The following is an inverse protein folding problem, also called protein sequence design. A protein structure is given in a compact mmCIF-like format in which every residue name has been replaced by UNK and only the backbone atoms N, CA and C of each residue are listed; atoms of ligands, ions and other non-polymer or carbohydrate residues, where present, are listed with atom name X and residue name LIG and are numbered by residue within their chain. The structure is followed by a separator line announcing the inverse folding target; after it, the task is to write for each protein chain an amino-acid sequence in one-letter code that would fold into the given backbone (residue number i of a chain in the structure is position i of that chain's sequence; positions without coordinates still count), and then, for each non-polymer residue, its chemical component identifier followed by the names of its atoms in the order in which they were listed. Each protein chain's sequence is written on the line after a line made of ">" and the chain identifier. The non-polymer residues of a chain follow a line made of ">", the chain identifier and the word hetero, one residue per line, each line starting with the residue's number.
data_IF_570389174473
#
_entry.id   IF_570389174473
#
_cell.length_a   1.000
_cell.length_b   1.000
_cell.length_c   1.000
_cell.angle_alpha   90.00
_cell.angle_beta   90.00
_cell.angle_gamma   90.00
#
_symmetry.space_group_name_H-M   'P 1'
#
loop_
_entity.id
_entity.type
_entity.pdbx_description
1 polymer ?
#
# COMPACT_ATOMS: atom_id res chain seq x y z
N UNK A 1 -11.10 45.11 4.88
CA UNK A 1 -12.27 44.26 5.21
C UNK A 1 -13.67 44.83 4.67
N UNK A 2 -13.76 45.12 4.08
CA UNK A 2 -14.85 46.39 3.28
C UNK A 2 -16.16 45.19 3.71
N UNK A 3 -16.11 43.97 3.63
CA UNK A 3 -17.50 43.01 3.36
C UNK A 3 -18.34 43.11 4.64
N UNK A 4 -17.92 43.52 5.47
CA UNK A 4 -18.47 43.59 6.66
C UNK A 4 -19.38 44.95 6.80
N UNK A 5 -19.04 46.15 5.98
CA UNK A 5 -19.38 47.79 6.11
C UNK A 5 -20.52 47.59 4.78
N UNK A 6 -20.41 46.65 3.88
CA UNK A 6 -21.51 46.72 3.08
C UNK A 6 -22.48 45.59 3.15
N UNK A 7 -22.21 45.03 4.04
CA UNK A 7 -23.69 44.60 4.73
C UNK A 7 -24.68 45.45 5.28
N UNK A 8 -24.63 46.39 5.80
CA UNK A 8 -25.60 47.38 6.07
C UNK A 8 -25.79 48.20 4.77
N UNK A 9 -25.57 47.80 3.73
CA UNK A 9 -26.16 48.30 2.71
C UNK A 9 -27.45 47.55 1.54
N UNK A 10 -26.93 46.29 2.84
CA UNK A 10 -27.70 45.12 1.87
C UNK A 10 -29.46 45.86 1.98
N UNK A 11 -30.30 45.33 1.09
CA UNK A 11 -32.30 45.51 1.69
C UNK A 11 -32.15 44.35 2.96
N UNK A 12 -33.24 45.41 3.68
CA UNK A 12 -33.46 44.41 5.17
C UNK A 12 -33.95 43.04 4.57
N UNK A 13 -34.75 42.45 3.69
CA UNK A 13 -35.06 41.57 3.19
C UNK A 13 -34.20 40.40 2.67
N UNK A 14 -32.89 41.00 2.77
CA UNK A 14 -31.88 39.72 2.28
C UNK A 14 -31.14 39.01 3.99
N UNK A 15 -31.49 40.16 5.01
CA UNK A 15 -31.82 39.24 6.01
C UNK A 15 -32.38 38.48 6.97
N UNK A 16 -33.79 38.81 6.44
CA UNK A 16 -34.61 37.80 6.28
C UNK A 16 -35.15 36.54 5.41
N UNK A 17 -34.20 36.65 4.72
CA UNK A 17 -34.21 35.48 3.76
C UNK A 17 -33.54 33.73 4.32
N UNK A 18 -33.06 34.15 5.55
CA UNK A 18 -32.62 32.41 5.65
C UNK A 18 -33.66 32.17 7.04
N UNK A 19 -34.31 33.06 7.72
CA UNK A 19 -35.56 33.02 8.66
C UNK A 19 -36.92 32.41 7.92
N UNK A 20 -36.94 32.93 7.14
CA UNK A 20 -37.87 32.42 6.16
C UNK A 20 -37.60 31.35 4.86
N UNK A 21 -36.95 30.73 4.84
CA UNK A 21 -35.66 29.55 4.03
C UNK A 21 -36.14 28.51 5.09
N UNK A 22 -35.87 28.90 6.68
CA UNK A 22 -35.66 28.13 7.70
C UNK A 22 -36.76 27.67 8.19
N UNK A 23 -38.27 28.40 8.39
CA UNK A 23 -39.37 28.41 8.39
C UNK A 23 -40.15 27.06 7.54
N UNK A 24 -39.96 27.80 6.31
CA UNK A 24 -40.40 26.89 4.82
C UNK A 24 -39.87 25.65 5.34
N UNK A 25 -38.48 25.39 5.25
CA UNK A 25 -37.98 24.23 5.19
C UNK A 25 -38.42 23.41 6.83
N UNK A 26 -38.87 23.46 7.86
CA UNK A 26 -39.38 22.93 8.66
C UNK A 26 -40.84 22.50 8.46
N UNK A 27 -41.65 23.52 7.83
CA UNK A 27 -43.19 23.47 7.66
C UNK A 27 -42.82 22.09 6.36
N UNK A 28 -41.85 22.42 5.43
CA UNK A 28 -41.74 21.13 4.27
C UNK A 28 -41.60 19.90 4.84
N UNK A 29 -40.51 19.98 5.95
CA UNK A 29 -40.33 18.57 6.86
C UNK A 29 -41.51 17.95 7.47
N UNK A 30 -42.01 18.66 8.22
CA UNK A 30 -43.34 18.73 8.53
C UNK A 30 -44.23 18.10 8.21
N UNK A 31 -44.78 18.17 6.67
CA UNK A 31 -45.48 18.12 5.70
C UNK A 31 -45.05 16.84 5.02
N UNK A 32 -43.45 16.82 4.99
CA UNK A 32 -43.32 14.99 4.49
C UNK A 32 -42.92 14.07 5.21
N UNK A 33 -42.76 14.36 6.27
CA UNK A 33 -42.67 13.50 7.51
C UNK A 33 -43.91 12.75 8.65
N UNK A 34 -44.87 13.70 8.91
CA UNK A 34 -46.01 13.69 9.50
C UNK A 34 -46.90 13.77 9.10
N UNK A 35 -47.47 14.98 8.70
CA UNK A 35 -48.83 15.28 7.25
C UNK A 35 -49.01 14.09 6.34
N UNK A 36 -47.99 13.60 5.43
CA UNK A 36 -48.13 12.89 4.37
C UNK A 36 -46.74 12.34 4.25
N UNK A 37 -46.32 10.83 5.14
CA UNK A 37 -45.23 10.09 5.06
C UNK A 37 -44.95 9.63 3.65
N UNK A 38 -46.01 9.60 2.65
CA UNK A 38 -45.70 8.69 1.65
C UNK A 38 -44.64 9.74 0.35
N UNK A 39 -44.75 11.07 0.64
CA UNK A 39 -44.08 11.82 -0.33
C UNK A 39 -42.80 11.26 -0.36
N UNK A 40 -41.75 11.12 0.42
CA UNK A 40 -40.57 10.58 0.75
C UNK A 40 -40.01 9.57 0.23
N UNK A 41 -41.27 8.55 0.07
CA UNK A 41 -41.24 6.86 -1.13
C UNK A 41 -41.09 7.49 -1.98
N UNK A 42 -42.23 8.21 -2.69
CA UNK A 42 -42.60 8.36 -3.81
C UNK A 42 -41.30 9.26 -4.55
N UNK A 43 -40.49 10.31 -3.75
CA UNK A 43 -39.29 10.66 -4.49
C UNK A 43 -38.50 10.10 -4.49
N UNK A 44 -37.84 8.81 -3.71
CA UNK A 44 -36.90 7.67 -3.63
C UNK A 44 -37.65 7.25 -5.28
N UNK A 45 -38.77 6.74 -5.44
CA UNK A 45 -39.17 6.01 -6.72
C UNK A 45 -38.49 6.85 -8.20
N UNK A 46 -39.30 8.04 -8.10
CA UNK A 46 -38.88 8.83 -8.85
C UNK A 46 -37.08 9.08 -9.32
N UNK A 47 -36.55 9.17 -8.32
CA UNK A 47 -35.11 9.46 -8.79
C UNK A 47 -34.38 8.36 -7.86
N UNK A 48 -34.37 6.82 -7.32
CA UNK A 48 -33.57 6.45 -7.18
C UNK A 48 -32.33 6.62 -6.93
N UNK A 49 -31.37 6.17 -8.14
CA UNK A 49 -29.96 6.99 -7.93
C UNK A 49 -29.77 7.93 -7.11
N UNK A 50 -30.57 9.39 -7.56
CA UNK A 50 -30.11 10.21 -6.54
C UNK A 50 -30.42 10.22 -5.25
N UNK A 51 -31.12 9.58 -5.10
CA UNK A 51 -31.15 8.83 -3.37
C UNK A 51 -30.54 8.01 -2.85
N UNK A 52 -30.13 6.98 -3.62
CA UNK A 52 -28.42 6.34 -3.22
C UNK A 52 -28.14 7.00 -2.88
N UNK A 53 -27.27 7.89 -4.24
CA UNK A 53 -26.03 9.18 -3.79
C UNK A 53 -26.11 9.33 -3.05
N UNK A 54 -26.78 10.20 -2.67
CA UNK A 54 -26.73 10.97 -1.49
C UNK A 54 -27.07 10.01 0.24
N UNK A 55 -27.70 9.34 0.05
CA UNK A 55 -27.87 7.93 0.92
C UNK A 55 -26.38 7.37 1.32
N UNK A 56 -25.85 6.42 0.34
CA UNK A 56 -24.31 6.49 0.15
C UNK A 56 -23.41 8.25 0.42
N UNK A 57 -23.69 9.01 1.17
CA UNK A 57 -23.38 9.69 1.84
C UNK A 57 -22.10 10.69 0.51
N UNK A 58 -22.65 10.54 -1.40
CA UNK A 58 -22.13 10.75 -2.12
C UNK A 58 -20.81 10.15 -2.38
N UNK A 59 -20.72 9.03 -1.72
CA UNK A 59 -19.63 7.36 -2.59
C UNK A 59 -18.29 7.98 -2.18
N UNK A 60 -18.33 9.08 -1.47
CA UNK A 60 -16.81 9.73 -1.10
C UNK A 60 -15.72 8.99 -0.45
N UNK A 61 -16.54 7.91 0.62
CA UNK A 61 -15.81 7.01 1.41
C UNK A 61 -15.15 5.82 0.73
N UNK A 62 -16.21 5.26 -0.37
CA UNK A 62 -15.61 4.33 -1.05
C UNK A 62 -14.62 5.04 -2.05
N UNK A 63 -14.35 5.86 -2.97
CA UNK A 63 -13.31 6.93 -3.77
C UNK A 63 -12.08 7.05 -3.01
N UNK A 64 -12.13 7.33 -2.00
CA UNK A 64 -10.98 7.94 -1.06
C UNK A 64 -10.53 6.19 -0.93
N UNK A 65 -11.62 5.33 -0.70
CA UNK A 65 -10.27 3.40 -0.26
C UNK A 65 -10.07 3.24 -1.61
N UNK A 66 -10.70 3.94 -3.16
CA UNK A 66 -10.58 2.83 -4.00
C UNK A 66 -9.18 4.13 -4.65
N UNK A 67 -9.06 4.90 -4.29
CA UNK A 67 -7.84 5.65 -4.81
C UNK A 67 -7.09 6.24 -4.11
N UNK A 68 -6.76 5.56 -2.54
CA UNK A 68 -5.75 6.15 -1.57
C UNK A 68 -5.61 5.21 -0.94
N UNK A 69 -6.21 4.37 -0.06
CA UNK A 69 -6.12 3.29 0.73
C UNK A 69 -5.72 2.47 0.41
N UNK A 70 -6.64 1.47 -0.54
CA UNK A 70 -5.99 0.51 -1.58
C UNK A 70 -4.88 -0.25 -2.27
N UNK A 71 -4.39 1.50 -2.93
CA UNK A 71 -2.91 1.47 -3.66
C UNK A 71 -2.11 1.30 -2.96
N UNK A 72 -2.23 2.32 -1.85
CA UNK A 72 -1.27 2.46 -1.00
C UNK A 72 -0.84 1.05 -0.16
N UNK A 73 -1.92 0.54 0.52
CA UNK A 73 -1.89 -0.62 0.59
C UNK A 73 -0.95 -1.73 -0.06
N UNK A 74 -1.29 -1.84 -1.53
CA UNK A 74 -0.34 -2.89 -2.39
C UNK A 74 0.67 -2.08 -2.30
N UNK A 75 1.02 -1.30 -2.83
CA UNK A 75 2.34 -0.79 -2.47
C UNK A 75 2.99 -0.94 -1.89
N UNK A 76 2.62 -1.43 -0.83
CA UNK A 76 3.13 -1.37 0.62
C UNK A 76 3.88 -2.76 1.06
N UNK A 77 2.49 -3.14 0.69
CA UNK A 77 2.93 -5.21 0.38
C UNK A 77 4.01 -5.62 -0.23
N UNK A 78 4.06 -4.90 -1.38
CA UNK A 78 4.73 -4.84 -2.97
C UNK A 78 6.32 -4.77 -2.46
N UNK A 79 6.39 -3.81 -1.82
CA UNK A 79 7.92 -3.57 -1.45
C UNK A 79 8.25 -4.28 -0.35
N UNK A 80 7.58 -4.69 0.95
CA UNK A 80 7.44 -5.56 1.49
C UNK A 80 8.00 -6.80 1.17
N UNK A 81 7.51 -7.49 0.22
CA UNK A 81 7.22 -8.51 -0.12
C UNK A 81 8.68 -8.96 -1.20
N UNK A 82 9.11 -7.62 -1.89
CA UNK A 82 9.91 -7.94 -2.49
C UNK A 82 11.06 -6.98 -2.90
N UNK A 83 11.21 -6.28 -2.31
CA UNK A 83 12.96 -5.37 -0.83
C UNK A 83 13.07 -5.89 -0.11
N UNK A 84 12.22 -6.30 0.79
CA UNK A 84 12.52 -7.01 2.22
C UNK A 84 13.11 -8.07 1.99
N UNK A 85 11.81 -9.16 1.76
CA UNK A 85 11.96 -10.53 2.05
C UNK A 85 12.84 -10.96 0.59
N UNK A 86 12.86 -10.45 -0.38
CA UNK A 86 13.42 -10.87 -1.36
C UNK A 86 14.99 -10.26 -1.38
N UNK A 87 15.23 -9.25 -1.39
CA UNK A 87 16.20 -8.56 -2.06
C UNK A 87 17.30 -8.44 -0.60
N UNK A 88 16.50 -7.98 0.62
CA UNK A 88 17.13 -7.69 2.08
C UNK A 88 17.48 -8.78 2.26
N UNK A 89 16.81 -10.05 2.69
CA UNK A 89 16.57 -11.11 3.44
C UNK A 89 17.25 -11.89 2.29
N UNK A 90 16.97 -12.30 0.78
CA UNK A 90 17.43 -13.40 0.08
C UNK A 90 18.90 -13.26 0.18
N UNK A 91 19.28 -12.07 -0.48
CA UNK A 91 20.72 -12.12 -1.12
C UNK A 91 21.58 -12.48 -0.22
N UNK A 92 22.18 -12.07 1.01
CA UNK A 92 22.93 -12.62 2.01
C UNK A 92 22.55 -14.03 2.60
N UNK A 93 21.36 -14.53 2.62
CA UNK A 93 21.02 -16.01 3.18
C UNK A 93 21.20 -16.62 1.90
N UNK A 94 21.39 -16.23 0.50
CA UNK A 94 21.82 -17.10 -0.13
C UNK A 94 23.30 -17.08 -0.34
N UNK A 95 23.93 -15.89 -0.36
CA UNK A 95 25.25 -16.27 -0.23
C UNK A 95 26.12 -17.16 1.01
N UNK A 96 25.69 -16.87 2.11
CA UNK A 96 25.61 -18.05 3.03
C UNK A 96 25.13 -19.55 2.84
N UNK A 97 24.31 -19.55 2.14
CA UNK A 97 24.31 -20.88 1.72
C UNK A 97 25.11 -21.54 0.90
N UNK A 98 25.54 -20.75 -0.08
CA UNK A 98 26.26 -21.02 -1.70
C UNK A 98 27.59 -21.76 -0.75
N UNK A 99 28.11 -20.55 0.67
CA UNK A 99 29.27 -20.59 0.68
C UNK A 99 29.29 -22.02 1.82
N UNK A 100 28.12 -21.96 2.79
CA UNK A 100 28.23 -23.65 3.19
C UNK A 100 28.16 -24.42 2.44
N UNK A 101 27.24 -24.64 1.51
CA UNK A 101 27.17 -26.24 0.58
C UNK A 101 28.71 -26.12 -0.05
N UNK A 102 29.61 -24.88 -0.87
CA UNK A 102 30.52 -25.06 -1.36
C UNK A 102 31.84 -25.61 -0.28
N UNK A 103 31.72 -25.53 1.39
CA UNK A 103 32.56 -25.71 2.33
C UNK A 103 32.39 -27.16 2.47
N UNK A 104 31.04 -27.50 2.78
CA UNK A 104 30.35 -29.04 2.84
C UNK A 104 31.04 -30.03 1.67
N UNK A 105 30.91 -29.41 0.33
CA UNK A 105 31.81 -30.21 -0.60
C UNK A 105 33.22 -30.33 -0.39
N UNK A 106 34.09 -29.30 -0.14
CA UNK A 106 35.46 -29.18 -0.11
C UNK A 106 35.75 -29.68 1.57
N UNK A 107 34.81 -30.21 2.15
CA UNK A 107 35.30 -31.03 3.60
C UNK A 107 35.28 -32.55 3.49
N UNK A 108 34.09 -32.91 2.15
CA UNK A 108 33.98 -34.43 2.12
C UNK A 108 35.61 -34.94 0.96
N UNK A 109 36.05 -33.72 0.38
CA UNK A 109 37.44 -34.25 -0.09
C UNK A 109 38.44 -35.04 1.25
N UNK A 110 37.98 -34.36 2.39
CA UNK A 110 39.25 -34.88 3.22
C UNK A 110 38.48 -36.15 3.98
N UNK A 111 38.79 -37.46 3.07
CA UNK A 111 38.54 -39.02 3.14
C UNK A 111 39.38 -39.26 4.66
N UNK A 112 40.62 -38.86 4.78
CA UNK A 112 41.26 -39.39 6.18
C UNK A 112 42.06 -40.31 6.23
N UNK A 113 42.53 -41.09 4.82
CA UNK A 113 43.65 -41.57 3.76
C UNK A 113 44.57 -40.95 4.13
N UNK A 114 45.67 -41.71 4.70
CA UNK A 114 47.15 -41.94 4.88
C UNK A 114 47.37 -41.72 3.45
N UNK A 115 47.87 -42.56 2.73
CA UNK A 115 47.57 -42.78 1.54
C UNK A 115 47.83 -41.50 0.46
N UNK A 116 45.97 -41.38 0.80
CA UNK A 116 45.71 -40.01 -0.16
C UNK A 116 46.65 -38.73 0.15
N UNK A 117 46.56 -38.45 1.17
CA UNK A 117 47.81 -37.21 1.79
C UNK A 117 49.25 -37.49 1.28
N UNK A 118 49.47 -38.42 1.15
CA UNK A 118 51.18 -38.52 0.95
C UNK A 118 51.41 -38.92 -0.45
N UNK A 119 50.23 -39.09 -1.50
CA UNK A 119 49.90 -38.97 -2.87
C UNK A 119 49.49 -37.23 -3.14
N UNK A 120 48.50 -36.72 -2.46
CA UNK A 120 48.69 -35.39 -2.69
C UNK A 120 49.73 -34.55 -2.57
N UNK A 121 50.50 -34.74 -1.65
CA UNK A 121 51.85 -34.29 -1.10
C UNK A 121 52.84 -33.95 -2.30
N UNK A 122 53.13 -35.25 -2.56
CA UNK A 122 53.76 -35.80 -3.72
C UNK A 122 53.75 -35.33 -4.93
N UNK A 123 52.30 -34.68 -5.71
CA UNK A 123 52.06 -34.20 -6.48
C UNK A 123 52.26 -32.81 -6.31
N UNK A 124 51.86 -32.04 -5.24
CA UNK A 124 52.10 -30.62 -5.05
C UNK A 124 53.58 -30.32 -5.37
N UNK A 125 54.47 -31.62 -4.19
CA UNK A 125 56.13 -30.82 -5.02
C UNK A 125 56.39 -31.08 -6.02
N UNK A 126 55.97 -31.85 -7.10
CA UNK A 126 56.22 -32.11 -8.51
C UNK A 126 56.10 -30.91 -9.55
N UNK A 127 54.43 -30.51 -8.80
CA UNK A 127 53.95 -29.24 -9.69
C UNK A 127 55.36 -28.29 -8.74
N UNK A 128 54.82 -27.60 -7.92
CA UNK A 128 56.09 -26.53 -7.26
C UNK A 128 57.17 -26.61 -7.75
N UNK A 129 57.84 -27.87 -8.09
CA UNK A 129 59.14 -27.87 -9.00
C UNK A 129 59.08 -27.91 -10.26
N UNK A 130 58.56 -27.83 -10.69
CA UNK A 130 57.87 -28.20 -12.38
C UNK A 130 57.92 -26.65 -12.66
N UNK A 131 57.22 -26.12 -11.72
CA UNK A 131 56.61 -24.47 -12.49
C UNK A 131 57.61 -23.74 -12.00
N UNK A 132 58.84 -23.45 -11.02
CA UNK A 132 59.47 -23.54 -9.96
C UNK A 132 60.96 -23.63 -11.73
N UNK A 133 60.91 -24.72 -11.78
CA UNK A 133 62.13 -24.73 -13.05
C UNK A 133 61.77 -23.96 -14.85
N UNK A 134 60.68 -24.27 -14.82
CA UNK A 134 59.37 -23.55 -16.40
C UNK A 134 59.91 -21.84 -15.92
N UNK A 135 59.58 -21.30 -15.12
CA UNK A 135 59.50 -19.67 -14.47
C UNK A 135 61.01 -19.15 -14.35
N UNK A 136 61.87 -19.87 -13.86
CA UNK A 136 63.34 -19.87 -13.56
C UNK A 136 63.69 -19.67 -14.89
#
# INVERSE_FOLDING_TARGET
>A
NTVLADMHHLPAFVGLLPTVVGVLGIALAYVMYVARPELPERMRAAAPGLHQFVLEKWRFDELYDAVFVRPTGWSARTLWQVGDAKLIDGIPNGIASLTADGSAQVVRIQTGSIAVYAFTMLIGLVLLVSVFLLFR
#
